data_IF_597237521290
#
_entry.id   IF_597237521290
#
_cell.length_a   1.000
_cell.length_b   1.000
_cell.length_c   1.000
_cell.angle_alpha   90.00
_cell.angle_beta   90.00
_cell.angle_gamma   90.00
#
_symmetry.space_group_name_H-M   'P 1'
#
loop_
_entity.id
_entity.type
_entity.pdbx_description
1 polymer ?
#
# COMPACT_ATOMS: atom_id res chain seq x y z
N UNK A 1 22.23 -14.37 -75.28
CA UNK A 1 22.39 -13.22 -75.84
C UNK A 1 20.86 -12.52 -76.24
N UNK A 2 21.42 -11.11 -75.86
CA UNK A 2 20.10 -10.01 -75.64
C UNK A 2 19.36 -9.95 -74.63
N UNK A 3 19.23 -8.99 -73.38
CA UNK A 3 19.77 -7.99 -73.40
C UNK A 3 18.59 -6.49 -74.00
N UNK A 4 17.82 -6.15 -73.24
CA UNK A 4 16.77 -5.15 -73.17
C UNK A 4 16.38 -5.07 -72.04
N UNK A 5 16.12 -4.15 -70.34
CA UNK A 5 16.25 -2.73 -70.72
C UNK A 5 14.88 -1.58 -70.68
N UNK A 6 14.66 -1.48 -69.56
CA UNK A 6 13.57 -0.25 -69.27
C UNK A 6 12.15 -1.00 -68.35
N UNK A 7 11.50 -0.56 -67.44
CA UNK A 7 11.36 0.54 -67.07
C UNK A 7 11.25 1.15 -65.37
N UNK A 8 12.01 2.54 -65.32
CA UNK A 8 11.92 2.67 -63.79
C UNK A 8 10.30 2.64 -63.19
N UNK A 9 10.04 2.59 -61.96
CA UNK A 9 9.13 2.95 -61.28
C UNK A 9 9.43 3.33 -59.77
N UNK A 10 9.91 4.67 -59.68
CA UNK A 10 10.40 5.52 -58.01
C UNK A 10 9.08 5.37 -57.21
N UNK A 11 8.59 4.62 -56.59
CA UNK A 11 7.61 4.63 -55.56
C UNK A 11 8.11 4.78 -54.23
N UNK A 12 8.58 6.78 -53.84
CA UNK A 12 9.28 6.98 -52.66
C UNK A 12 8.25 5.98 -51.17
N UNK A 13 8.58 5.72 -50.22
CA UNK A 13 8.01 5.25 -49.08
C UNK A 13 8.97 5.62 -47.92
N UNK A 14 8.56 6.80 -47.25
CA UNK A 14 9.20 7.30 -45.77
C UNK A 14 10.11 6.24 -45.22
N UNK A 15 10.82 6.99 -44.67
CA UNK A 15 12.03 6.88 -43.18
C UNK A 15 11.32 6.40 -42.06
N UNK A 16 11.73 5.75 -41.15
CA UNK A 16 11.64 4.95 -40.23
C UNK A 16 12.52 5.24 -39.38
N UNK A 17 12.48 6.15 -38.57
CA UNK A 17 13.39 6.14 -37.47
C UNK A 17 13.56 5.44 -36.48
N UNK A 18 14.61 4.16 -36.24
CA UNK A 18 14.76 3.49 -35.30
C UNK A 18 15.92 3.78 -33.80
N UNK A 19 14.66 4.14 -32.94
CA UNK A 19 14.77 4.62 -31.56
C UNK A 19 16.13 3.93 -30.99
N UNK A 20 16.68 4.30 -30.45
CA UNK A 20 17.43 3.62 -29.74
C UNK A 20 17.31 3.75 -27.87
N UNK A 21 17.02 2.84 -27.59
CA UNK A 21 16.24 2.93 -26.52
C UNK A 21 17.83 1.97 -25.15
N UNK A 22 18.26 2.90 -25.02
CA UNK A 22 19.04 2.61 -23.76
C UNK A 22 18.47 2.33 -22.73
N UNK A 23 18.77 0.99 -22.08
CA UNK A 23 18.46 0.56 -20.87
C UNK A 23 19.18 0.71 -19.78
N UNK A 24 18.93 2.35 -19.32
CA UNK A 24 19.58 2.25 -17.86
C UNK A 24 18.82 1.83 -17.18
N UNK A 25 19.83 1.01 -16.13
CA UNK A 25 19.16 -0.12 -15.38
C UNK A 25 19.00 1.47 -13.82
N UNK A 26 17.57 1.58 -13.79
CA UNK A 26 16.85 2.47 -12.57
C UNK A 26 16.95 2.15 -11.44
N UNK A 27 18.31 2.41 -11.20
CA UNK A 27 19.06 2.41 -9.38
C UNK A 27 17.38 2.90 -8.78
N UNK A 28 16.91 2.04 -7.58
CA UNK A 28 15.58 2.90 -6.95
C UNK A 28 15.56 3.72 -6.14
N UNK A 29 15.45 4.78 -6.30
CA UNK A 29 15.75 6.04 -6.15
C UNK A 29 15.02 6.48 -4.81
N UNK A 30 15.68 6.59 -3.08
CA UNK A 30 15.03 6.25 -2.29
C UNK A 30 13.80 7.57 -1.46
N UNK A 31 13.68 8.46 -2.85
CA UNK A 31 12.78 10.13 -2.13
C UNK A 31 11.50 9.29 -2.65
N UNK A 32 10.49 8.85 -2.44
CA UNK A 32 8.97 8.56 -2.87
C UNK A 32 8.21 10.09 -2.08
N UNK A 33 7.56 11.03 -2.19
CA UNK A 33 7.33 12.25 -1.53
C UNK A 33 6.23 11.56 -0.73
N UNK A 34 5.43 10.67 -0.56
CA UNK A 34 4.57 9.88 0.04
C UNK A 34 5.01 9.32 1.39
N UNK A 35 5.68 8.76 1.23
CA UNK A 35 6.65 8.22 3.20
C UNK A 35 7.23 9.38 3.70
N UNK A 36 6.69 9.39 5.10
CA UNK A 36 7.09 10.05 6.01
C UNK A 36 8.78 10.27 6.24
N UNK A 37 9.31 11.06 5.83
CA UNK A 37 10.88 11.08 6.16
C UNK A 37 11.20 11.29 7.33
N UNK A 38 10.54 11.85 8.66
CA UNK A 38 10.63 11.56 9.89
C UNK A 38 10.25 10.09 10.48
N UNK A 39 9.75 9.28 9.98
CA UNK A 39 10.02 7.66 10.30
C UNK A 39 10.98 6.69 9.47
N UNK A 40 11.19 7.48 8.73
CA UNK A 40 12.42 6.22 7.87
C UNK A 40 13.39 5.93 8.82
N UNK A 41 14.09 6.94 9.60
CA UNK A 41 14.86 6.52 10.40
C UNK A 41 14.65 5.81 12.00
N UNK A 42 13.04 6.02 12.63
CA UNK A 42 12.70 6.17 13.32
C UNK A 42 12.92 4.46 13.94
N UNK A 43 13.03 3.93 14.79
CA UNK A 43 12.82 2.81 15.97
C UNK A 43 12.12 2.92 16.76
N UNK A 44 11.58 3.93 17.44
CA UNK A 44 10.67 4.03 18.79
C UNK A 44 8.90 3.79 17.83
N UNK A 45 8.22 2.44 18.15
CA UNK A 45 7.11 2.13 18.04
C UNK A 45 6.25 3.20 18.28
N UNK A 46 6.31 3.83 19.21
CA UNK A 46 4.86 4.79 19.98
C UNK A 46 4.91 5.64 18.97
N UNK A 47 5.98 6.05 18.79
CA UNK A 47 6.73 7.79 17.81
C UNK A 47 5.52 7.25 16.81
N UNK A 48 6.37 6.28 16.23
CA UNK A 48 5.79 5.77 14.52
C UNK A 48 4.18 5.60 14.36
N UNK A 49 3.57 5.01 16.01
CA UNK A 49 2.22 4.35 16.02
C UNK A 49 1.45 5.84 15.66
N UNK A 50 2.02 7.25 16.39
CA UNK A 50 1.55 8.26 16.57
C UNK A 50 1.61 9.01 15.23
N UNK A 51 2.28 8.68 14.66
CA UNK A 51 3.11 9.80 13.39
C UNK A 51 2.93 9.03 11.93
N UNK A 52 2.58 8.12 11.63
CA UNK A 52 2.50 7.62 10.36
C UNK A 52 1.35 7.78 9.61
N UNK A 53 1.43 8.34 7.93
CA UNK A 53 0.70 9.15 7.30
C UNK A 53 0.23 8.13 6.38
N UNK A 54 0.79 7.04 6.00
CA UNK A 54 0.36 6.56 4.35
C UNK A 54 0.18 4.59 5.25
N UNK A 55 -0.42 4.02 4.60
CA UNK A 55 -0.52 2.84 5.19
C UNK A 55 -0.86 1.84 3.44
N UNK A 56 -0.47 0.59 3.61
CA UNK A 56 -0.57 -0.51 2.26
C UNK A 56 -1.02 -1.22 2.94
N UNK A 57 -2.54 -1.94 2.31
CA UNK A 57 -3.06 -2.99 3.20
C UNK A 57 -2.80 -4.29 2.39
N UNK A 58 -2.37 -4.90 2.78
CA UNK A 58 -2.15 -6.29 2.70
C UNK A 58 -2.66 -7.35 3.17
N UNK A 59 -3.74 -8.25 2.31
CA UNK A 59 -4.84 -8.80 2.77
C UNK A 59 -4.65 -10.46 1.98
N UNK A 60 -3.00 -10.70 1.41
CA UNK A 60 -3.41 -11.71 0.48
C UNK A 60 -3.57 -13.40 1.08
N UNK A 61 -3.20 -13.46 2.53
CA UNK A 61 -3.82 -13.97 3.47
C UNK A 61 -5.10 -13.98 4.19
N UNK A 62 -5.72 -13.55 4.08
CA UNK A 62 -6.89 -12.91 4.48
C UNK A 62 -8.28 -13.78 3.38
N UNK A 63 -8.04 -15.06 3.54
CA UNK A 63 -8.89 -16.49 3.27
C UNK A 63 -10.22 -15.71 2.38
N UNK A 64 -11.35 -14.91 2.87
CA UNK A 64 -12.59 -14.42 2.61
C UNK A 64 -12.81 -13.07 1.81
N UNK A 65 -11.45 -12.00 2.12
CA UNK A 65 -11.87 -10.88 1.47
C UNK A 65 -10.84 -10.42 0.76
N UNK A 66 -10.34 -9.82 -0.17
CA UNK A 66 -8.99 -9.52 -0.68
C UNK A 66 -8.75 -7.85 -0.11
N UNK A 67 -7.72 -7.15 -0.69
CA UNK A 67 -7.12 -5.74 -0.34
C UNK A 67 -8.08 -4.54 -0.70
N UNK A 68 -8.69 -4.82 -1.69
CA UNK A 68 -9.62 -3.84 -2.18
C UNK A 68 -11.15 -4.35 -1.05
N UNK A 69 -11.71 -4.72 -1.06
CA UNK A 69 -12.87 -5.24 0.49
C UNK A 69 -12.07 -4.04 1.49
N UNK A 70 -11.08 -4.42 1.93
CA UNK A 70 -10.34 -4.46 2.99
C UNK A 70 -10.67 -2.59 2.88
N UNK A 71 -9.59 -1.99 2.14
CA UNK A 71 -9.87 -0.59 1.65
C UNK A 71 -11.03 0.67 1.60
N UNK A 72 -12.06 -0.40 1.23
CA UNK A 72 -13.13 -0.22 1.34
C UNK A 72 -13.92 -0.06 2.68
N UNK A 73 -14.06 -1.36 3.41
CA UNK A 73 -14.42 -1.29 4.76
C UNK A 73 -13.75 0.02 5.48
N UNK A 74 -12.38 0.42 5.74
CA UNK A 74 -11.44 1.03 5.94
C UNK A 74 -12.00 2.35 5.62
N UNK A 75 -12.41 2.73 4.27
CA UNK A 75 -12.81 3.92 3.81
C UNK A 75 -14.10 4.50 4.16
N UNK A 76 -15.53 2.98 4.50
CA UNK A 76 -16.37 3.32 4.58
C UNK A 76 -16.28 4.04 6.54
N UNK A 77 -15.06 3.63 7.27
CA UNK A 77 -14.99 3.83 8.68
C UNK A 77 -14.80 5.22 8.74
N UNK A 78 -15.66 5.90 9.93
CA UNK A 78 -15.65 7.10 10.49
C UNK A 78 -14.82 7.60 11.20
N UNK A 79 -14.34 6.49 11.97
CA UNK A 79 -13.01 6.57 13.02
C UNK A 79 -11.83 6.39 12.39
N UNK A 80 -11.67 5.72 11.27
CA UNK A 80 -10.75 5.65 10.61
C UNK A 80 -9.76 6.93 9.64
N UNK A 81 -11.47 7.56 9.06
CA UNK A 81 -11.34 8.96 8.33
C UNK A 81 -10.53 9.91 9.39
N UNK A 82 -11.09 9.79 10.67
CA UNK A 82 -11.01 11.11 11.65
C UNK A 82 -8.65 10.88 11.72
N UNK A 83 -8.52 9.90 12.06
CA UNK A 83 -7.10 9.09 11.97
C UNK A 83 -6.55 10.13 10.80
N UNK A 84 -6.62 10.37 10.03
CA UNK A 84 -5.90 10.98 8.61
C UNK A 84 -4.78 10.47 8.00
N UNK A 85 -5.13 9.29 8.06
CA UNK A 85 -4.38 7.92 7.45
C UNK A 85 -4.86 8.00 5.69
N UNK A 86 -3.67 8.11 4.99
CA UNK A 86 -4.16 7.99 3.28
C UNK A 86 -2.88 6.10 3.58
N UNK A 87 -4.51 5.55 2.45
CA UNK A 87 -4.34 4.34 1.90
C UNK A 87 -3.38 4.34 0.65
N UNK A 88 -2.64 3.92 0.32
CA UNK A 88 -1.88 3.96 -0.54
C UNK A 88 -1.30 2.49 -1.60
N UNK A 89 -1.05 2.69 -2.53
CA UNK A 89 -1.36 1.13 -3.52
C UNK A 89 -0.14 0.77 -3.47
N UNK A 90 1.00 1.25 -3.50
CA UNK A 90 2.41 1.05 -3.36
C UNK A 90 2.88 1.04 -1.88
N UNK A 91 3.70 -0.70 -1.58
CA UNK A 91 3.75 -1.08 0.14
C UNK A 91 5.26 -0.51 -0.41
N UNK A 92 5.96 0.60 -1.19
CA UNK A 92 7.36 1.13 -1.50
C UNK A 92 7.27 2.61 -0.56
N UNK A 93 6.02 3.25 -0.88
CA UNK A 93 5.70 4.32 -0.47
C UNK A 93 4.65 4.32 0.87
N UNK A 94 4.57 3.79 1.35
CA UNK A 94 4.15 3.43 2.47
C UNK A 94 5.11 3.53 3.32
N UNK A 95 4.44 4.26 5.41
CA UNK A 95 5.07 4.14 6.38
C UNK A 95 4.49 2.81 7.06
N UNK A 96 3.56 2.23 6.68
CA UNK A 96 3.32 0.82 7.71
C UNK A 96 2.65 0.14 6.48
N UNK A 97 2.71 -1.20 6.73
CA UNK A 97 1.86 -1.98 6.18
C UNK A 97 0.69 -2.70 6.94
N UNK A 98 -0.49 -2.98 6.96
CA UNK A 98 -1.17 -3.34 7.33
C UNK A 98 -1.44 -5.11 6.90
N UNK A 99 -1.00 -5.81 7.77
CA UNK A 99 -1.15 -7.16 6.60
C UNK A 99 -2.27 -7.88 7.80
N UNK A 100 -3.18 -9.03 7.08
CA UNK A 100 -4.71 -9.25 7.65
C UNK A 100 -4.19 -11.29 7.20
N UNK A 101 -3.88 -11.82 7.80
CA UNK A 101 -4.75 -13.22 7.63
C UNK A 101 -5.79 -13.88 8.26
N UNK A 102 -5.93 -15.10 8.18
CA UNK A 102 -6.95 -16.25 8.57
C UNK A 102 -6.57 -17.28 9.35
N UNK A 103 -7.26 -17.50 10.87
CA UNK A 103 -7.03 -18.75 11.02
C UNK A 103 -8.62 -19.05 11.61
N UNK A 104 -8.28 -20.56 12.01
CA UNK A 104 -9.38 -21.34 12.16
C UNK A 104 -10.54 -20.53 12.89
N UNK A 105 -11.80 -20.55 12.54
CA UNK A 105 -13.24 -19.98 13.69
C UNK A 105 -13.49 -18.47 13.28
N UNK A 106 -13.38 -18.42 12.22
CA UNK A 106 -13.95 -16.59 11.60
C UNK A 106 -12.93 -15.90 11.92
N UNK A 107 -11.49 -16.05 12.43
CA UNK A 107 -10.57 -15.34 13.10
C UNK A 107 -9.86 -14.73 11.68
N UNK A 108 -9.63 -13.26 11.75
CA UNK A 108 -8.92 -12.62 11.12
C UNK A 108 -7.63 -11.86 11.85
N UNK A 109 -6.76 -12.18 12.15
CA UNK A 109 -5.82 -11.44 12.88
C UNK A 109 -5.32 -10.62 11.88
N UNK A 110 -4.46 -9.61 12.27
CA UNK A 110 -3.86 -8.37 11.47
C UNK A 110 -2.74 -8.06 12.59
N UNK A 111 -1.92 -7.22 11.55
CA UNK A 111 -0.52 -7.00 12.04
C UNK A 111 -0.17 -5.70 11.45
N UNK A 112 -0.02 -4.55 12.40
CA UNK A 112 0.54 -3.69 11.66
C UNK A 112 2.38 -3.22 11.54
N UNK A 113 3.15 -3.48 10.53
CA UNK A 113 4.14 -3.44 10.44
C UNK A 113 4.76 -2.13 10.13
N UNK A 114 5.83 -1.55 10.45
CA UNK A 114 6.70 -0.83 9.75
C UNK A 114 7.52 -1.09 8.64
N UNK A 115 7.72 -0.56 7.63
CA UNK A 115 8.02 -0.45 6.12
C UNK A 115 9.68 -0.88 6.49
N UNK A 116 10.32 -0.10 7.20
CA UNK A 116 11.99 0.38 7.34
C UNK A 116 12.55 -0.78 8.20
N UNK A 117 11.48 -1.29 9.09
CA UNK A 117 12.33 -1.53 10.41
C UNK A 117 11.77 -2.89 10.65
N UNK A 118 10.59 -3.49 9.75
CA UNK A 118 9.97 -4.74 9.71
C UNK A 118 9.43 -5.14 11.42
N UNK A 119 9.32 -3.98 12.03
CA UNK A 119 9.09 -4.20 13.68
C UNK A 119 7.56 -4.56 13.23
N UNK A 120 6.70 -5.36 14.16
CA UNK A 120 4.97 -5.29 14.12
C UNK A 120 4.85 -4.15 15.76
N UNK A 121 4.58 -3.12 15.11
CA UNK A 121 4.08 -1.77 15.96
C UNK A 121 2.95 -2.04 16.86
N UNK A 122 1.62 -3.04 16.16
CA UNK A 122 0.26 -3.39 16.50
C UNK A 122 0.15 -4.57 15.85
N UNK A 123 -0.83 -5.46 17.25
CA UNK A 123 -1.43 -6.58 16.82
C UNK A 123 -2.78 -6.56 17.16
N UNK A 124 -4.06 -7.39 16.16
CA UNK A 124 -5.23 -7.39 16.89
C UNK A 124 -5.79 -8.58 16.00
N UNK A 125 -7.12 -8.73 16.44
CA UNK A 125 -7.83 -9.52 15.58
C UNK A 125 -9.16 -9.08 15.24
N UNK A 126 -9.71 -9.30 14.35
CA UNK A 126 -10.97 -9.11 13.29
C UNK A 126 -12.27 -10.53 13.51
N UNK A 127 -13.40 -10.36 14.23
CA UNK A 127 -14.10 -12.10 14.37
C UNK A 127 -15.07 -11.33 13.12
N UNK A 128 -15.69 -12.19 11.97
CA UNK A 128 -16.31 -12.32 11.37
C UNK A 128 -17.00 -13.52 10.45
N UNK A 129 -18.56 -13.63 10.42
CA UNK A 129 -18.96 -14.80 9.54
C UNK A 129 -18.19 -15.35 7.87
N UNK A 130 -18.75 -16.10 7.25
CA UNK A 130 -18.13 -16.24 5.97
C UNK A 130 -18.13 -15.35 5.10
N UNK A 131 -18.83 -14.06 5.69
CA UNK A 131 -18.68 -13.19 4.64
C UNK A 131 -17.59 -12.54 4.67
N UNK A 132 -16.75 -12.07 3.55
CA UNK A 132 -15.77 -11.27 3.43
C UNK A 132 -15.86 -9.60 3.75
N UNK A 133 -16.95 -9.31 3.45
CA UNK A 133 -17.09 -8.18 3.98
C UNK A 133 -17.32 -7.78 5.29
N UNK A 134 -18.29 -8.59 5.81
CA UNK A 134 -18.43 -8.47 7.45
C UNK A 134 -16.92 -8.91 7.99
N UNK A 135 -16.03 -9.73 7.93
CA UNK A 135 -14.78 -9.42 8.13
C UNK A 135 -13.90 -8.61 8.37
N UNK A 136 -13.96 -8.05 7.23
CA UNK A 136 -13.37 -6.78 6.51
C UNK A 136 -13.65 -5.72 7.63
N UNK A 137 -15.07 -5.47 7.51
CA UNK A 137 -15.61 -4.63 8.86
C UNK A 137 -15.26 -4.78 9.94
N UNK A 138 -15.24 -5.91 10.77
CA UNK A 138 -15.01 -6.17 11.77
C UNK A 138 -13.23 -6.05 12.22
N UNK A 139 -12.41 -6.65 11.41
CA UNK A 139 -10.57 -5.87 11.07
C UNK A 139 -10.75 -4.50 11.41
N UNK A 140 -11.23 -3.90 10.27
CA UNK A 140 -11.32 -2.39 10.20
C UNK A 140 -12.01 -1.27 11.50
N UNK A 141 -12.88 -1.86 12.12
CA UNK A 141 -13.43 -1.55 13.67
C UNK A 141 -12.02 -2.00 14.22
N UNK A 142 -11.68 -3.19 14.75
CA UNK A 142 -10.32 -2.86 15.58
C UNK A 142 -9.34 -2.53 15.66
N UNK A 143 -9.32 -2.36 14.11
CA UNK A 143 -7.73 -1.59 13.90
C UNK A 143 -7.85 0.00 14.65
N UNK A 144 -8.92 0.40 13.78
CA UNK A 144 -9.26 1.42 14.13
C UNK A 144 -9.08 2.34 16.13
N UNK A 145 -9.58 1.09 16.39
CA UNK A 145 -9.56 1.05 17.91
C UNK A 145 -8.22 1.10 18.65
N UNK A 146 -7.75 0.66 18.22
CA UNK A 146 -6.29 -0.26 19.00
C UNK A 146 -5.68 1.37 18.08
N UNK A 147 -5.12 1.55 17.19
CA UNK A 147 -4.60 2.98 16.54
C UNK A 147 -4.83 4.08 17.02
N UNK A 148 -6.64 4.09 17.65
CA UNK A 148 -7.02 5.59 18.39
C UNK A 148 -6.19 5.83 19.46
N UNK A 149 -6.11 4.44 20.08
CA UNK A 149 -5.32 4.35 21.95
C UNK A 149 -4.03 5.50 21.79
N UNK A 150 -3.49 4.58 20.57
CA UNK A 150 -1.67 5.66 20.60
C UNK A 150 -1.91 6.96 19.67
N UNK A 151 -3.12 7.21 19.19
CA UNK A 151 -2.86 8.23 18.60
C UNK A 151 -3.74 9.58 19.95
N UNK A 152 -4.26 9.33 21.01
CA UNK A 152 -4.46 10.28 21.41
C UNK A 152 -3.64 11.33 22.03
N UNK A 153 -3.65 12.03 21.97
CA UNK A 153 -2.88 12.72 22.53
C UNK A 153 -2.85 13.09 23.62
N UNK A 154 -1.66 12.84 24.92
CA UNK A 154 -2.27 12.33 26.37
C UNK A 154 -2.82 14.08 26.75
N UNK A 155 -3.67 13.90 27.49
CA UNK A 155 -4.00 15.03 28.15
C UNK A 155 -3.19 15.74 28.84
N UNK A 156 -2.18 15.62 29.25
CA UNK A 156 -0.95 16.66 29.81
C UNK A 156 -0.56 18.01 28.87
N UNK A 157 -0.84 17.80 27.84
CA UNK A 157 -0.14 19.02 27.15
C UNK A 157 -0.99 20.01 26.28
N UNK A 158 -2.07 19.57 26.54
CA UNK A 158 -3.43 20.79 26.39
C UNK A 158 -2.96 21.98 27.65
N UNK A 159 -1.81 22.97 27.62
CA UNK A 159 -2.04 23.78 27.94
C UNK A 159 -1.32 25.29 27.24
#
# INVERSE_FOLDING_TARGET
MYRRLSLIVISLFLASLLVVSGAAAQTATPDNPDQSELLKNSKDAEFILRNFKTMYVDALYAKYFDSEQMKAALGRNKGFAALHIRMVDDPRVADVVLKISYTFAWDYPFELWHQNTTTVLLAGKGIGPFSGPAGAASVAYEFVNAVKEHRAIPKDKQK
#
